data_IF_549783815688
#
_entry.id   IF_549783815688
#
_cell.length_a   1.000
_cell.length_b   1.000
_cell.length_c   1.000
_cell.angle_alpha   90.00
_cell.angle_beta   90.00
_cell.angle_gamma   90.00
#
_symmetry.space_group_name_H-M   'P 1'
#
loop_
_entity.id
_entity.type
_entity.pdbx_description
1 polymer ?
#
# COMPACT_ATOMS: atom_id res chain seq x y z
N UNK A 1 7.49 -1.31 19.42
CA UNK A 1 8.94 -2.26 18.00
C UNK A 1 8.06 -2.80 17.01
N UNK A 2 6.67 -2.31 17.32
CA UNK A 2 5.78 -3.02 16.12
C UNK A 2 5.96 -1.86 15.38
N UNK A 3 5.66 -0.38 15.38
CA UNK A 3 5.39 0.40 14.42
C UNK A 3 6.69 0.62 13.63
N UNK A 4 8.13 0.47 14.30
CA UNK A 4 9.49 0.73 13.73
C UNK A 4 9.06 -0.61 12.48
N UNK A 5 9.00 -2.13 13.25
CA UNK A 5 8.62 -2.93 12.03
C UNK A 5 7.33 -2.31 10.88
N UNK A 6 6.60 -1.81 11.06
CA UNK A 6 5.49 -1.43 9.94
C UNK A 6 6.05 -0.66 8.85
N UNK A 7 7.23 0.40 10.15
CA UNK A 7 7.93 1.65 9.11
C UNK A 7 9.12 0.61 8.20
N UNK A 8 9.48 0.03 8.63
CA UNK A 8 10.56 -1.25 7.90
C UNK A 8 9.73 -1.64 6.88
N UNK A 9 8.61 -2.40 7.07
CA UNK A 9 7.81 -3.24 5.71
C UNK A 9 7.25 -1.73 4.94
N UNK A 10 6.96 -0.66 5.32
CA UNK A 10 6.48 0.44 4.12
C UNK A 10 7.99 0.43 3.06
N UNK A 11 8.81 0.47 3.37
CA UNK A 11 10.37 1.00 2.80
C UNK A 11 10.47 -0.84 2.05
N UNK A 12 10.44 -1.47 2.49
CA UNK A 12 10.30 -2.54 1.71
C UNK A 12 9.93 -2.55 0.70
N UNK A 13 8.43 -2.65 1.03
CA UNK A 13 7.60 -1.91 -0.36
C UNK A 13 8.02 -1.16 -0.93
N UNK A 14 8.35 -0.14 -1.04
CA UNK A 14 9.37 0.66 -1.69
C UNK A 14 10.51 0.28 -2.78
N UNK A 15 11.11 -0.82 -1.69
CA UNK A 15 12.53 -0.85 -3.11
C UNK A 15 11.75 -2.24 -3.45
N UNK A 16 10.77 -3.11 -3.10
CA UNK A 16 10.51 -4.00 -3.93
C UNK A 16 9.38 -3.16 -5.45
N UNK A 17 8.64 -2.18 -5.44
CA UNK A 17 8.31 -1.77 -6.44
C UNK A 17 9.56 -1.33 -7.24
N UNK A 18 10.57 -0.22 -6.56
CA UNK A 18 11.60 -0.08 -7.80
C UNK A 18 12.30 -1.28 -8.00
N UNK A 19 12.16 -2.23 -7.71
CA UNK A 19 12.91 -3.60 -7.78
C UNK A 19 12.04 -4.09 -9.30
N UNK A 20 11.04 -4.29 -9.15
CA UNK A 20 9.74 -4.73 -10.21
C UNK A 20 10.57 -3.51 -11.19
N UNK A 21 10.20 -2.35 -11.08
CA UNK A 21 9.63 -1.05 -12.21
C UNK A 21 11.34 -1.60 -12.90
N UNK A 22 12.33 -2.03 -12.25
CA UNK A 22 13.70 -2.03 -12.96
C UNK A 22 13.89 -3.57 -13.89
N UNK A 23 13.26 -4.40 -13.68
CA UNK A 23 12.52 -6.01 -13.89
C UNK A 23 11.83 -5.52 -15.27
N UNK A 24 11.18 -4.73 -15.67
CA UNK A 24 10.13 -4.34 -16.70
C UNK A 24 8.89 -4.99 -15.96
N UNK A 25 8.35 -4.80 -14.99
CA UNK A 25 7.44 -5.56 -14.80
C UNK A 25 5.87 -4.55 -14.69
N UNK A 26 4.90 -5.27 -15.03
CA UNK A 26 3.81 -4.20 -15.49
C UNK A 26 3.09 -4.45 -13.96
N UNK A 27 3.19 -3.29 -13.49
CA UNK A 27 2.60 -3.24 -12.02
C UNK A 27 0.97 -2.63 -12.31
N UNK A 28 0.70 -1.70 -13.22
CA UNK A 28 -0.56 -1.56 -13.39
C UNK A 28 -1.74 -2.94 -13.70
N UNK A 29 -1.27 -3.74 -14.66
CA UNK A 29 -1.45 -4.93 -15.36
C UNK A 29 -1.38 -5.67 -13.65
N UNK A 30 -0.47 -5.71 -12.96
CA UNK A 30 -0.80 -6.85 -12.14
C UNK A 30 -1.89 -6.19 -11.43
N UNK A 31 -1.83 -5.26 -10.81
CA UNK A 31 -3.01 -4.46 -9.89
C UNK A 31 -4.35 -4.59 -10.13
N UNK A 32 -4.51 -4.28 -11.57
CA UNK A 32 -5.92 -4.10 -12.13
C UNK A 32 -6.07 -5.95 -12.50
N UNK A 33 -5.70 -6.71 -12.44
CA UNK A 33 -5.46 -8.34 -12.89
C UNK A 33 -6.66 -9.02 -11.76
N UNK A 34 -7.82 -9.64 -12.28
CA UNK A 34 -8.83 -10.06 -11.65
C UNK A 34 -8.67 -11.08 -10.86
N UNK A 35 -7.55 -12.02 -11.49
CA UNK A 35 -7.10 -12.94 -10.91
C UNK A 35 -5.81 -13.12 -10.01
N UNK A 36 -5.40 -11.43 -9.52
CA UNK A 36 -4.58 -11.40 -8.77
C UNK A 36 -5.49 -10.79 -7.19
N UNK A 37 -6.74 -10.66 -7.52
CA UNK A 37 -7.30 -10.38 -6.44
C UNK A 37 -7.16 -10.40 -5.00
N UNK A 38 -7.55 -11.87 -5.11
CA UNK A 38 -7.28 -12.58 -3.33
C UNK A 38 -5.23 -12.50 -2.84
N UNK A 39 -4.35 -11.65 -3.76
CA UNK A 39 -3.18 -11.54 -3.51
C UNK A 39 -3.70 -9.86 -3.20
N UNK A 40 -4.46 -9.17 -3.67
CA UNK A 40 -3.93 -7.65 -3.04
C UNK A 40 -4.55 -7.49 -1.70
N UNK A 41 -5.95 -8.49 -1.81
CA UNK A 41 -6.51 -8.16 -0.50
C UNK A 41 -5.73 -8.98 0.94
N UNK A 42 -4.88 -10.29 0.47
CA UNK A 42 -3.76 -10.78 1.34
C UNK A 42 -2.99 -9.17 1.77
N UNK A 43 -2.66 -8.74 0.93
CA UNK A 43 -1.79 -7.76 1.08
C UNK A 43 -2.14 -6.09 1.63
N UNK A 44 -3.22 -5.94 1.84
CA UNK A 44 -3.87 -4.78 2.48
C UNK A 44 -4.32 -6.02 3.47
N UNK A 45 -4.22 -7.10 4.07
CA UNK A 45 -5.13 -7.23 4.95
C UNK A 45 -3.67 -7.20 6.23
N UNK A 46 -2.58 -7.56 5.69
CA UNK A 46 -1.32 -7.63 6.72
C UNK A 46 -1.27 -6.22 6.68
N UNK A 47 -1.39 -5.17 5.71
CA UNK A 47 -0.84 -4.16 6.59
C UNK A 47 -1.84 -3.35 7.54
N UNK A 48 -3.17 -3.77 7.30
CA UNK A 48 -4.10 -3.16 8.55
C UNK A 48 -4.02 -3.84 9.92
N UNK A 49 -3.48 -5.17 9.47
CA UNK A 49 -3.21 -5.91 11.21
C UNK A 49 -1.77 -5.44 11.69
N UNK A 50 -0.55 -5.00 11.15
CA UNK A 50 0.52 -4.33 11.52
C UNK A 50 -0.03 -2.92 11.68
N UNK A 51 -0.76 -2.13 11.75
CA UNK A 51 -1.89 -0.58 11.61
C UNK A 51 -2.22 -1.02 13.19
N UNK A 52 -3.21 -1.93 13.08
CA UNK A 52 -4.06 -2.43 14.32
C UNK A 52 -3.04 -2.60 15.49
N UNK A 53 -2.04 -3.56 15.33
CA UNK A 53 -1.21 -3.83 16.50
C UNK A 53 -0.11 -2.64 16.77
N UNK A 54 0.22 -1.79 16.20
CA UNK A 54 1.04 -0.83 16.46
C UNK A 54 -0.13 0.67 16.83
N UNK A 55 -1.42 0.34 16.82
CA UNK A 55 -2.09 1.81 16.98
C UNK A 55 -2.49 0.94 18.87
N UNK A 56 -2.33 -0.31 18.97
CA UNK A 56 -2.29 -0.71 20.35
C UNK A 56 -1.25 -0.58 21.38
N UNK A 57 -0.38 -0.19 20.61
CA UNK A 57 1.20 0.24 20.87
C UNK A 57 0.85 1.16 21.75
N UNK A 58 0.61 2.30 20.54
CA UNK A 58 0.41 3.76 20.28
C UNK A 58 -0.69 4.42 19.52
N UNK A 59 -1.29 5.30 20.27
CA UNK A 59 -2.71 5.85 19.80
C UNK A 59 -2.17 7.10 18.46
N UNK A 60 -0.87 7.02 18.00
CA UNK A 60 -0.47 7.83 17.61
C UNK A 60 -1.10 8.61 16.06
N UNK A 61 -1.83 10.10 16.01
CA UNK A 61 -2.65 10.17 14.71
C UNK A 61 -2.27 9.49 13.85
N UNK A 62 -0.54 9.42 13.12
CA UNK A 62 -0.30 9.42 11.75
C UNK A 62 -0.93 7.42 11.71
N UNK A 63 -0.77 6.44 12.77
CA UNK A 63 -1.02 5.30 12.91
C UNK A 63 -2.95 5.21 12.37
N UNK A 64 -3.73 6.06 12.68
CA UNK A 64 -5.15 6.14 12.59
C UNK A 64 -4.93 6.64 11.35
N UNK A 65 -4.48 7.33 10.59
CA UNK A 65 -4.22 7.84 9.60
C UNK A 65 -3.83 7.07 8.19
N UNK A 66 -2.90 6.00 8.42
CA UNK A 66 -2.66 5.06 7.76
C UNK A 66 -3.63 3.49 7.63
N UNK A 67 -3.83 3.40 9.31
CA UNK A 67 -5.13 2.35 9.38
C UNK A 67 -6.68 3.02 8.15
N UNK A 68 -7.00 3.96 8.67
CA UNK A 68 -7.79 4.77 7.60
C UNK A 68 -7.92 4.49 5.98
N UNK A 69 -6.47 4.92 5.56
CA UNK A 69 -6.20 4.32 4.26
C UNK A 69 -6.32 3.21 3.90
N UNK A 70 -5.49 2.38 4.47
CA UNK A 70 -5.51 0.91 4.10
C UNK A 70 -7.54 0.20 4.46
N UNK A 71 -8.01 0.37 5.39
CA UNK A 71 -9.34 0.41 5.19
C UNK A 71 -10.32 0.61 4.40
N UNK A 72 -10.21 1.54 3.91
CA UNK A 72 -10.61 2.55 2.50
C UNK A 72 -10.54 1.59 1.18
N UNK A 73 -8.99 1.59 1.26
CA UNK A 73 -8.79 0.96 -0.21
C UNK A 73 -9.24 -1.08 0.10
N UNK A 74 -9.35 -1.63 1.35
CA UNK A 74 -9.68 -3.12 1.30
C UNK A 74 -11.46 -3.07 1.46
N UNK A 75 -11.65 -1.65 1.99
CA UNK A 75 -13.52 -1.89 1.99
C UNK A 75 -14.07 -1.78 0.39
N UNK A 76 -12.97 -0.59 -0.63
CA UNK A 76 -13.47 -0.13 -1.92
C UNK A 76 -12.75 -1.61 -2.37
N UNK A 77 -11.84 -2.18 -2.52
CA UNK A 77 -11.83 -3.82 -3.14
C UNK A 77 -12.61 -4.79 -2.92
N UNK A 78 -13.22 -5.25 -1.59
CA UNK A 78 -13.72 -5.87 -1.24
C UNK A 78 -15.66 -5.69 -1.51
N UNK A 79 -15.69 -4.69 -1.68
CA UNK A 79 -17.70 -4.16 -1.59
C UNK A 79 -17.56 -3.36 -2.96
N UNK A 80 -16.51 -2.89 -3.75
CA UNK A 80 -16.84 -2.52 -4.89
C UNK A 80 -15.74 -2.59 -5.91
N UNK A 81 -15.55 -4.49 -6.17
CA UNK A 81 -14.66 -4.73 -6.63
C UNK A 81 -14.64 -4.69 -8.40
N UNK A 82 -15.81 -4.18 -8.90
CA UNK A 82 -16.80 -4.05 -9.98
C UNK A 82 -15.63 -2.31 -10.83
N UNK A 83 -15.88 -1.46 -9.82
CA UNK A 83 -15.43 -0.16 -9.80
C UNK A 83 -13.84 -0.13 -9.85
N UNK A 84 -13.43 -0.63 -9.04
CA UNK A 84 -11.99 -0.91 -8.65
C UNK A 84 -11.33 -1.43 -10.19
N UNK A 85 -11.56 -2.68 -10.75
CA UNK A 85 -11.18 -2.70 -12.08
C UNK A 85 -11.56 -2.41 -13.16
N UNK A 86 -12.89 -1.56 -13.12
CA UNK A 86 -12.91 -0.23 -14.11
C UNK A 86 -12.37 0.96 -14.56
N UNK A 87 -11.46 0.91 -12.91
CA UNK A 87 -11.04 2.42 -12.85
C UNK A 87 -9.54 1.88 -13.11
N UNK A 88 -9.41 0.95 -14.01
CA UNK A 88 -7.89 0.75 -14.79
C UNK A 88 -7.48 1.48 -15.63
N UNK A 89 -8.56 1.80 -17.11
CA UNK A 89 -8.07 2.82 -17.54
C UNK A 89 -8.33 4.13 -17.28
N UNK A 90 -8.28 4.60 -15.91
CA UNK A 90 -7.61 5.71 -15.79
C UNK A 90 -6.18 5.83 -15.21
N UNK A 91 -5.71 4.75 -14.60
CA UNK A 91 -4.59 4.52 -14.14
C UNK A 91 -3.81 4.23 -15.86
N UNK A 92 -4.35 3.58 -16.84
CA UNK A 92 -3.71 3.53 -17.76
C UNK A 92 -2.73 4.79 -18.25
N UNK A 93 -4.01 5.96 -18.14
CA UNK A 93 -4.10 7.17 -18.82
C UNK A 93 -2.91 8.22 -17.89
N UNK A 94 -2.35 7.87 -16.61
CA UNK A 94 -1.89 8.48 -15.59
C UNK A 94 -0.05 7.79 -16.24
N UNK A 95 -0.05 6.62 -16.66
CA UNK A 95 1.07 5.57 -17.14
C UNK A 95 1.94 5.27 -16.01
N UNK A 96 2.43 4.12 -16.57
CA UNK A 96 3.08 2.81 -15.23
C UNK A 96 4.05 3.64 -14.96
N UNK A 97 4.93 4.64 -15.73
CA UNK A 97 5.70 4.95 -14.49
C UNK A 97 5.88 5.75 -13.29
N UNK A 98 4.27 6.55 -13.32
CA UNK A 98 3.75 7.79 -12.74
C UNK A 98 3.29 6.62 -11.77
N UNK A 99 2.60 5.34 -11.85
CA UNK A 99 1.84 5.08 -10.65
C UNK A 99 3.11 4.29 -9.98
N UNK A 100 4.42 4.07 -10.59
CA UNK A 100 5.40 3.51 -9.73
C UNK A 100 5.79 4.35 -9.12
N UNK A 101 5.78 6.08 -9.37
CA UNK A 101 6.89 7.08 -8.48
C UNK A 101 5.97 7.23 -8.09
N UNK A 102 4.77 7.46 -7.84
CA UNK A 102 3.72 7.68 -6.74
C UNK A 102 3.50 6.92 -5.61
N UNK A 103 3.44 5.42 -5.80
CA UNK A 103 4.08 4.46 -4.97
C UNK A 103 4.75 4.69 -4.12
N UNK A 104 6.02 4.57 -4.49
CA UNK A 104 6.87 4.30 -4.11
C UNK A 104 7.64 6.12 -3.25
N UNK A 105 7.05 7.18 -3.72
CA UNK A 105 7.02 8.69 -2.48
C UNK A 105 5.73 7.86 -1.44
N UNK A 106 5.03 7.39 -1.67
CA UNK A 106 3.66 6.99 -0.81
C UNK A 106 4.11 6.32 0.26
N UNK A 107 5.04 5.05 -0.04
CA UNK A 107 5.44 4.00 0.79
C UNK A 107 6.57 4.89 1.17
N UNK A 108 7.85 5.49 0.72
CA UNK A 108 8.61 5.95 1.41
C UNK A 108 8.25 6.69 2.51
N UNK A 109 7.14 7.56 2.06
CA UNK A 109 7.17 8.74 3.44
C UNK A 109 6.25 7.78 4.58
N UNK A 110 5.36 7.51 4.19
CA UNK A 110 4.38 6.17 5.20
C UNK A 110 5.43 5.68 6.21
N UNK A 111 6.83 4.86 5.88
CA UNK A 111 7.75 4.30 6.18
C UNK A 111 8.98 5.10 7.11
N UNK A 112 9.11 6.55 6.57
CA UNK A 112 10.34 7.26 7.52
C UNK A 112 9.27 7.72 8.33
N UNK A 113 7.90 8.21 7.95
CA UNK A 113 7.67 8.75 9.58
C UNK A 113 6.89 7.71 10.57
N UNK A 114 6.31 6.87 10.01
CA UNK A 114 6.68 5.98 10.84
C UNK A 114 7.65 5.75 11.64
N UNK A 115 8.87 5.01 11.03
CA UNK A 115 10.33 5.16 11.95
C UNK A 115 10.66 6.17 12.78
N UNK A 116 10.01 7.45 12.14
CA UNK A 116 10.34 8.55 12.95
C UNK A 116 9.12 8.45 14.83
N UNK A 117 8.14 8.55 14.22
CA UNK A 117 6.78 8.15 15.43
C UNK A 117 7.72 7.13 16.62
N UNK A 118 8.19 6.07 16.17
CA UNK A 118 8.78 4.94 16.69
C UNK A 118 9.78 5.42 17.44
N UNK A 119 10.70 6.11 17.60
CA UNK A 119 11.78 7.01 18.31
C UNK A 119 11.39 7.54 19.41
#
# INVERSE_FOLDING_TARGET
>A
MIIFTLGCFYLLNALAILWLDKSGFNLIGFIFNKRNHGIYLIYESIFLFLCLLSLIDSQHFFLWLLFLMHSINMFYLYFNKNDFYSSRDSFDLIGQQSVVNISVIIFTLAGVFTILISL
#
